data_IF_380522255339
#
_entry.id   IF_380522255339
#
_cell.length_a   1.000
_cell.length_b   1.000
_cell.length_c   1.000
_cell.angle_alpha   90.00
_cell.angle_beta   90.00
_cell.angle_gamma   90.00
#
_symmetry.space_group_name_H-M   'P 1'
#
loop_
_entity.id
_entity.type
_entity.pdbx_description
1 polymer ?
#
# COMPACT_ATOMS: atom_id res chain seq x y z
N UNK A 1 2.87 67.03 -48.98
CA UNK A 1 2.84 67.07 -47.94
C UNK A 1 2.77 65.65 -46.98
N UNK A 2 3.76 65.41 -46.13
CA UNK A 2 3.93 64.32 -45.42
C UNK A 2 2.86 63.80 -44.99
N UNK A 3 2.22 61.99 -44.92
CA UNK A 3 1.84 61.58 -44.05
C UNK A 3 2.16 60.80 -43.59
N UNK A 4 1.91 60.56 -41.97
CA UNK A 4 2.89 59.87 -40.92
C UNK A 4 2.39 58.29 -41.15
N UNK A 5 3.63 57.39 -41.13
CA UNK A 5 3.10 56.08 -40.71
C UNK A 5 3.22 55.33 -39.16
N UNK A 6 2.14 55.48 -38.73
CA UNK A 6 1.71 55.00 -37.55
C UNK A 6 0.05 54.53 -37.13
N UNK A 7 -0.54 53.99 -37.90
CA UNK A 7 -1.66 53.69 -37.81
C UNK A 7 -2.25 52.43 -38.37
N UNK A 8 -1.35 51.77 -38.75
CA UNK A 8 -1.76 50.58 -39.69
C UNK A 8 -0.33 49.53 -38.52
N UNK A 9 -0.80 49.05 -37.85
CA UNK A 9 -1.39 47.62 -37.56
C UNK A 9 -1.46 46.84 -35.98
N UNK A 10 -2.09 47.26 -35.48
CA UNK A 10 -2.51 46.74 -34.31
C UNK A 10 -3.92 45.47 -34.52
N UNK A 11 -4.80 45.33 -35.51
CA UNK A 11 -5.27 44.25 -35.89
C UNK A 11 -4.89 43.45 -36.95
N UNK A 12 -3.88 43.47 -37.85
CA UNK A 12 -3.19 42.76 -38.63
C UNK A 12 -2.49 41.44 -37.13
N UNK A 13 -2.41 42.08 -36.00
CA UNK A 13 -1.90 40.70 -35.40
C UNK A 13 -3.22 40.14 -34.63
N UNK A 14 -4.10 40.62 -34.68
CA UNK A 14 -5.67 39.76 -34.99
C UNK A 14 -6.31 39.07 -35.82
N UNK A 15 -5.01 39.12 -37.13
CA UNK A 15 -5.68 38.36 -38.35
C UNK A 15 -6.54 36.77 -37.89
N UNK A 16 -7.55 36.32 -37.83
CA UNK A 16 -8.08 35.22 -37.44
C UNK A 16 -7.92 34.33 -38.52
N UNK A 17 -7.20 34.58 -39.55
CA UNK A 17 -6.31 33.77 -40.67
C UNK A 17 -5.39 32.47 -39.97
N UNK A 18 -4.86 33.12 -38.72
CA UNK A 18 -3.91 32.34 -37.73
C UNK A 18 -4.49 31.67 -37.17
N UNK A 19 -4.82 30.41 -37.59
CA UNK A 19 -6.12 29.34 -35.81
C UNK A 19 -5.23 29.02 -34.82
N UNK A 20 -3.76 29.48 -34.83
CA UNK A 20 -3.22 28.99 -33.59
C UNK A 20 -3.50 29.92 -32.22
N UNK A 21 -4.35 31.37 -32.54
CA UNK A 21 -4.49 31.66 -31.73
C UNK A 21 -6.28 31.58 -30.58
N UNK A 22 -6.94 30.74 -31.92
CA UNK A 22 -8.23 30.07 -31.00
C UNK A 22 -8.48 28.51 -30.31
N UNK A 23 -7.03 28.20 -30.59
CA UNK A 23 -6.83 26.97 -29.65
C UNK A 23 -6.67 27.44 -27.85
N UNK A 24 -8.11 27.36 -26.95
CA UNK A 24 -7.67 26.84 -25.75
C UNK A 24 -6.87 25.48 -25.67
N UNK A 25 -5.99 25.90 -24.55
CA UNK A 25 -5.22 24.74 -23.75
C UNK A 25 -6.15 24.11 -23.91
N UNK A 26 -6.84 22.29 -24.12
CA UNK A 26 -7.49 21.69 -23.42
C UNK A 26 -6.41 21.51 -22.27
N UNK A 27 -6.69 21.42 -20.94
CA UNK A 27 -5.58 20.87 -20.01
C UNK A 27 -6.45 19.76 -19.84
N UNK A 28 -5.42 18.73 -20.40
CA UNK A 28 -5.50 17.26 -20.28
C UNK A 28 -6.29 16.84 -18.93
N UNK A 29 -7.24 16.68 -18.47
CA UNK A 29 -7.30 15.52 -17.04
C UNK A 29 -7.12 14.74 -17.13
N UNK A 30 -6.38 13.96 -17.96
CA UNK A 30 -5.36 13.04 -17.78
C UNK A 30 -4.52 13.31 -16.87
N UNK A 31 -4.32 13.71 -15.65
CA UNK A 31 -4.28 13.37 -14.40
C UNK A 31 -5.42 12.37 -13.62
N UNK A 32 -5.73 11.09 -14.68
CA UNK A 32 -6.19 10.17 -14.13
C UNK A 32 -5.50 9.71 -13.51
N UNK A 33 -5.45 10.21 -12.35
CA UNK A 33 -5.08 9.21 -11.00
C UNK A 33 -5.51 7.99 -11.25
N UNK A 34 -3.83 7.25 -11.48
CA UNK A 34 -4.20 5.51 -11.37
C UNK A 34 -4.95 5.41 -9.99
N UNK A 35 -5.93 5.20 -9.63
CA UNK A 35 -6.14 4.82 -8.57
C UNK A 35 -5.92 3.32 -8.16
N UNK A 36 -4.99 3.40 -7.10
CA UNK A 36 -3.83 2.16 -6.48
C UNK A 36 -5.44 0.62 -7.02
N UNK A 37 -4.52 -0.15 -7.91
CA UNK A 37 -5.46 -1.00 -8.78
C UNK A 37 -6.60 -1.81 -7.83
N UNK A 38 -7.20 -1.73 -7.35
CA UNK A 38 -8.13 -2.39 -6.43
C UNK A 38 -8.29 -4.16 -6.58
N UNK A 39 -7.08 -4.41 -5.95
CA UNK A 39 -7.27 -6.03 -5.72
C UNK A 39 -7.64 -6.77 -4.94
N UNK A 40 -9.07 -7.16 -5.69
CA UNK A 40 -10.11 -7.92 -4.58
C UNK A 40 -9.96 -8.95 -4.99
N UNK A 41 -9.60 -9.88 -3.40
CA UNK A 41 -9.81 -10.67 -3.35
C UNK A 41 -10.99 -11.96 -3.74
N UNK A 42 -11.39 -13.22 -3.86
CA UNK A 42 -12.16 -14.09 -4.37
C UNK A 42 -13.35 -14.05 -2.67
N UNK A 43 -14.45 -14.07 -3.57
CA UNK A 43 -15.55 -14.45 -2.14
C UNK A 43 -15.07 -15.83 -1.53
N UNK A 44 -14.81 -15.59 -0.45
CA UNK A 44 -15.22 -17.09 0.59
C UNK A 44 -12.85 -17.07 1.29
N UNK A 45 -12.21 -16.34 0.59
CA UNK A 45 -10.52 -16.54 0.83
C UNK A 45 -10.56 -16.34 2.29
N UNK A 46 -10.59 -17.48 2.90
CA UNK A 46 -10.06 -17.22 4.61
C UNK A 46 -8.36 -16.72 4.61
N UNK A 47 -8.05 -16.01 5.09
CA UNK A 47 -6.33 -16.00 5.44
C UNK A 47 -5.85 -17.38 6.31
N UNK A 48 -4.81 -17.78 5.21
CA UNK A 48 -3.98 -19.00 5.37
C UNK A 48 -3.17 -18.34 6.41
N UNK A 49 -3.25 -19.07 7.65
CA UNK A 49 -2.50 -18.84 8.96
C UNK A 49 -1.53 -20.13 9.28
N UNK A 50 -0.24 -19.34 9.23
CA UNK A 50 0.64 -20.74 9.40
C UNK A 50 0.51 -21.49 10.52
N UNK A 51 0.35 -22.63 10.78
CA UNK A 51 0.26 -24.06 11.37
C UNK A 51 1.25 -24.11 11.94
N UNK A 52 1.45 -24.93 13.12
CA UNK A 52 2.45 -25.17 13.72
C UNK A 52 3.29 -26.58 12.80
N UNK A 53 4.43 -26.58 13.04
CA UNK A 53 5.02 -27.50 11.65
C UNK A 53 5.25 -28.26 13.22
N UNK A 54 5.48 -29.79 12.63
CA UNK A 54 5.74 -31.15 13.38
C UNK A 54 6.68 -31.14 14.36
N UNK A 55 8.14 -30.28 14.39
CA UNK A 55 8.57 -30.09 15.08
C UNK A 55 8.35 -28.99 16.71
N UNK A 56 7.17 -28.07 15.73
CA UNK A 56 7.20 -26.81 16.92
C UNK A 56 6.05 -28.21 17.68
N UNK A 57 5.23 -28.37 17.33
CA UNK A 57 3.78 -29.50 18.03
C UNK A 57 4.86 -30.70 19.16
N UNK A 58 5.99 -31.13 18.57
CA UNK A 58 6.90 -31.79 19.37
C UNK A 58 7.64 -30.84 20.52
N UNK A 59 8.26 -29.71 20.33
CA UNK A 59 8.73 -29.00 20.64
C UNK A 59 7.61 -28.54 22.56
N UNK A 60 6.14 -28.38 22.07
CA UNK A 60 5.41 -28.05 22.72
C UNK A 60 5.23 -29.44 24.16
N UNK A 61 5.23 -30.67 23.31
CA UNK A 61 5.18 -31.91 23.66
C UNK A 61 6.24 -31.96 25.30
N UNK A 62 7.35 -31.93 24.47
CA UNK A 62 8.32 -31.86 26.04
C UNK A 62 8.59 -30.66 26.62
N UNK A 63 8.24 -29.17 26.13
CA UNK A 63 8.43 -28.44 27.57
C UNK A 63 7.51 -27.54 27.59
N UNK A 64 6.34 -28.65 26.87
CA UNK A 64 5.28 -27.32 27.56
C UNK A 64 4.62 -27.09 29.48
N UNK A 65 5.21 -27.82 29.48
CA UNK A 65 4.89 -28.02 31.43
C UNK A 65 5.86 -27.02 31.89
N UNK A 66 6.95 -27.01 31.62
CA UNK A 66 8.04 -25.89 31.72
C UNK A 66 7.50 -24.76 31.32
N UNK A 67 7.21 -24.22 30.51
CA UNK A 67 6.85 -23.00 29.94
C UNK A 67 6.10 -22.39 30.67
N UNK A 68 4.93 -23.36 31.41
CA UNK A 68 3.70 -22.77 31.60
C UNK A 68 4.30 -22.54 33.42
N UNK A 69 4.92 -23.56 33.83
CA UNK A 69 5.39 -23.20 35.34
C UNK A 69 6.71 -22.10 35.37
N UNK A 70 7.61 -22.08 34.46
CA UNK A 70 8.59 -20.72 34.01
C UNK A 70 8.46 -19.03 33.56
N UNK A 71 7.54 -19.83 32.45
CA UNK A 71 7.81 -18.27 31.44
C UNK A 71 6.48 -17.59 31.99
N UNK A 72 7.20 -16.05 32.16
CA UNK A 72 5.99 -14.89 32.10
C UNK A 72 5.48 -14.76 31.05
N UNK A 73 4.31 -14.40 31.58
CA UNK A 73 3.72 -13.79 30.61
C UNK A 73 4.27 -12.29 29.72
N UNK A 74 4.57 -12.87 28.44
CA UNK A 74 4.67 -11.25 27.28
C UNK A 74 4.23 -10.88 26.41
N UNK A 75 2.83 -9.72 27.53
CA UNK A 75 2.04 -9.16 26.33
C UNK A 75 2.62 -8.73 24.72
N UNK A 76 3.88 -8.39 24.54
CA UNK A 76 4.83 -7.74 23.56
C UNK A 76 4.97 -8.69 22.39
N UNK A 77 5.10 -10.22 22.68
CA UNK A 77 5.58 -10.96 22.08
C UNK A 77 3.98 -11.89 21.33
N UNK A 78 2.99 -11.56 21.93
CA UNK A 78 1.33 -11.88 21.75
C UNK A 78 0.72 -11.39 20.49
N UNK A 79 1.40 -10.11 20.77
CA UNK A 79 1.28 -8.89 19.89
C UNK A 79 2.02 -9.16 17.89
N UNK A 80 3.14 -9.21 18.59
CA UNK A 80 3.91 -9.84 17.30
C UNK A 80 3.43 -10.99 16.60
N UNK A 81 3.09 -11.61 17.17
CA UNK A 81 2.81 -13.03 16.61
C UNK A 81 1.25 -13.16 16.18
N UNK A 82 0.32 -11.88 16.19
CA UNK A 82 -0.66 -11.74 15.91
C UNK A 82 -0.58 -10.48 14.45
N UNK A 83 0.66 -9.82 14.48
CA UNK A 83 1.06 -9.13 13.58
C UNK A 83 2.01 -9.77 12.57
N UNK A 84 2.13 -11.15 12.55
CA UNK A 84 2.62 -11.75 12.06
C UNK A 84 2.17 -13.05 10.82
N UNK A 85 0.63 -13.34 11.56
CA UNK A 85 -0.35 -14.20 11.22
C UNK A 85 0.04 -15.23 11.59
N UNK A 86 0.57 -15.42 12.80
CA UNK A 86 0.80 -17.37 13.31
C UNK A 86 -0.10 -17.69 13.86
N UNK A 87 -0.68 -18.71 13.93
CA UNK A 87 -1.40 -19.28 14.42
C UNK A 87 -1.05 -20.06 15.20
N UNK A 88 0.18 -19.71 16.11
CA UNK A 88 0.34 -20.52 17.73
C UNK A 88 0.22 -19.41 18.77
N UNK A 89 0.17 -20.00 20.03
CA UNK A 89 0.35 -19.53 21.24
C UNK A 89 1.36 -19.16 21.56
N UNK A 90 1.61 -18.04 22.81
CA UNK A 90 2.80 -17.37 23.30
C UNK A 90 3.73 -18.09 23.83
N UNK A 91 2.93 -19.03 24.51
CA UNK A 91 3.83 -20.74 25.28
C UNK A 91 3.91 -21.46 24.48
N UNK A 92 3.40 -21.82 23.01
CA UNK A 92 4.09 -22.61 22.16
C UNK A 92 5.50 -22.33 21.63
N UNK A 93 5.45 -20.85 20.82
CA UNK A 93 6.37 -20.12 20.92
C UNK A 93 7.76 -20.57 21.60
N UNK A 94 7.44 -19.90 23.12
CA UNK A 94 8.40 -19.64 23.89
C UNK A 94 8.59 -21.44 23.77
N UNK A 95 8.33 -22.34 24.18
CA UNK A 95 8.50 -24.03 24.23
C UNK A 95 9.64 -24.53 22.77
N UNK A 96 9.01 -23.79 21.62
CA UNK A 96 10.37 -23.84 20.55
C UNK A 96 11.29 -23.61 20.68
N UNK A 97 11.70 -22.01 21.42
CA UNK A 97 12.81 -21.39 21.90
C UNK A 97 13.91 -21.84 22.62
N UNK A 98 13.00 -21.81 23.70
CA UNK A 98 13.75 -22.95 24.65
C UNK A 98 14.18 -24.30 24.61
N UNK A 99 13.88 -25.16 23.56
CA UNK A 99 14.22 -26.31 22.82
C UNK A 99 15.50 -26.03 21.92
#
# INVERSE_FOLDING_TARGET
MKLAPEVSDVFSKLDPSKKSYLSTKHIDEQAERKAPRMIKLPKGTLPKFIELTKYQMFCWKVMGDAVLRWARPNPRLELQLQQAQLRMRVEEYTAYVWM
#
